data_IF_133717936591
#
_entry.id   IF_133717936591
#
_cell.length_a   1.000
_cell.length_b   1.000
_cell.length_c   1.000
_cell.angle_alpha   90.00
_cell.angle_beta   90.00
_cell.angle_gamma   90.00
#
_symmetry.space_group_name_H-M   'P 1'
#
loop_
_entity.id
_entity.type
_entity.pdbx_description
1 polymer ?
#
# COMPACT_ATOMS: atom_id res chain seq x y z
N UNK A 1 53.28 0.02 47.18
CA UNK A 1 52.42 0.87 48.29
C UNK A 1 51.22 0.92 46.83
N UNK A 2 50.14 0.97 47.16
CA UNK A 2 48.74 1.09 46.23
C UNK A 2 48.13 2.11 46.29
N UNK A 3 47.38 2.01 44.88
CA UNK A 3 46.06 2.49 44.76
C UNK A 3 45.83 2.40 43.21
N UNK A 4 44.63 1.20 43.36
CA UNK A 4 43.39 1.72 43.21
C UNK A 4 42.77 2.14 42.26
N UNK A 5 41.79 1.98 41.24
CA UNK A 5 41.02 2.54 40.23
C UNK A 5 41.67 2.51 38.85
N UNK A 6 41.19 1.76 37.98
CA UNK A 6 40.65 2.40 36.44
C UNK A 6 39.94 1.38 35.98
N UNK A 7 38.76 0.37 37.05
CA UNK A 7 37.74 -0.14 36.22
C UNK A 7 36.50 0.66 36.57
N UNK A 8 36.81 1.53 35.69
CA UNK A 8 35.52 2.50 35.23
C UNK A 8 35.06 3.26 34.09
N UNK A 9 34.00 2.28 33.37
CA UNK A 9 33.84 2.59 31.41
C UNK A 9 33.07 1.56 31.41
N UNK A 10 31.81 0.76 32.32
CA UNK A 10 30.95 -0.06 31.65
C UNK A 10 29.53 0.61 32.32
N UNK A 11 28.76 1.84 31.95
CA UNK A 11 28.10 2.22 32.02
C UNK A 11 28.17 3.68 30.79
N UNK A 12 27.02 3.79 30.24
CA UNK A 12 25.74 3.85 29.92
C UNK A 12 25.53 4.15 28.70
N UNK A 13 24.03 3.21 27.75
CA UNK A 13 23.73 3.72 27.17
C UNK A 13 21.91 2.51 26.31
N UNK A 14 21.65 1.93 27.56
CA UNK A 14 20.54 1.38 27.00
C UNK A 14 19.09 1.91 27.86
N UNK A 15 18.63 2.75 28.15
CA UNK A 15 17.87 3.33 29.25
C UNK A 15 16.72 4.46 27.82
N UNK A 16 17.02 4.89 27.17
CA UNK A 16 16.05 5.64 26.35
C UNK A 16 15.19 4.82 25.12
N UNK A 17 15.17 3.76 24.52
CA UNK A 17 14.72 3.37 24.03
C UNK A 17 12.83 2.62 24.63
N UNK A 18 12.87 2.42 26.02
CA UNK A 18 11.80 1.78 26.46
C UNK A 18 10.96 3.08 27.06
N UNK A 19 11.90 4.02 27.21
CA UNK A 19 10.74 5.07 27.78
C UNK A 19 10.38 6.17 26.62
N UNK A 20 11.30 6.50 25.27
CA UNK A 20 10.57 6.92 24.09
C UNK A 20 9.37 6.05 23.27
N UNK A 21 9.69 4.91 23.58
CA UNK A 21 8.47 3.78 23.10
C UNK A 21 7.24 4.32 23.98
N UNK A 22 7.39 4.23 25.69
CA UNK A 22 6.29 4.41 25.90
C UNK A 22 5.62 5.99 25.95
N UNK A 23 6.61 6.59 25.72
CA UNK A 23 5.77 8.11 25.47
C UNK A 23 5.59 8.56 23.73
N UNK A 24 5.68 7.88 23.07
CA UNK A 24 5.04 7.86 22.18
C UNK A 24 3.90 6.77 21.89
N UNK A 25 3.50 5.50 22.55
CA UNK A 25 2.35 5.30 23.03
C UNK A 25 1.65 6.08 23.47
N UNK A 26 1.62 6.84 24.62
CA UNK A 26 1.07 7.76 25.11
C UNK A 26 0.33 8.84 24.47
N UNK A 27 1.08 9.16 23.30
CA UNK A 27 0.66 10.07 22.34
C UNK A 27 -0.18 10.00 21.68
N UNK A 28 0.33 8.59 21.10
CA UNK A 28 -0.80 7.48 20.18
C UNK A 28 -2.50 7.97 20.63
N UNK A 29 -2.18 7.09 21.78
CA UNK A 29 -3.79 6.93 22.30
C UNK A 29 -4.40 8.48 22.67
N UNK A 30 -3.38 9.15 23.29
CA UNK A 30 -4.15 10.41 23.33
C UNK A 30 -4.40 10.75 21.81
N UNK A 31 -4.07 11.34 20.92
CA UNK A 31 -4.53 11.42 19.20
C UNK A 31 -5.54 10.90 18.86
N UNK A 32 -5.87 9.39 18.91
CA UNK A 32 -6.71 8.62 19.08
C UNK A 32 -8.22 9.07 20.04
N UNK A 33 -8.17 9.06 20.96
CA UNK A 33 -8.93 9.69 22.33
C UNK A 33 -9.98 11.49 21.37
N UNK A 34 -8.42 12.32 21.15
CA UNK A 34 -8.84 13.65 20.33
C UNK A 34 -9.83 12.95 18.80
N UNK A 35 -9.35 12.31 18.14
CA UNK A 35 -9.95 12.14 17.01
C UNK A 35 -11.22 11.70 16.94
N UNK A 36 -11.53 10.75 17.95
CA UNK A 36 -12.75 9.85 18.67
C UNK A 36 -13.72 11.24 19.42
N UNK A 37 -13.20 11.85 20.07
CA UNK A 37 -14.32 13.41 20.42
C UNK A 37 -14.68 14.02 19.13
N UNK A 38 -13.90 14.22 18.08
CA UNK A 38 -14.25 15.17 16.59
C UNK A 38 -15.12 14.10 16.11
N UNK A 39 -15.36 13.06 16.08
CA UNK A 39 -16.07 12.03 15.12
C UNK A 39 -17.18 12.28 15.77
N UNK A 40 -17.68 12.17 16.69
CA UNK A 40 -18.69 11.99 17.91
C UNK A 40 -19.41 13.25 17.91
N UNK A 41 -18.76 14.60 17.97
CA UNK A 41 -19.26 15.71 17.40
C UNK A 41 -19.84 16.08 16.17
N UNK A 42 -19.03 15.18 15.22
CA UNK A 42 -19.61 15.78 13.97
C UNK A 42 -20.82 14.81 13.62
N UNK A 43 -21.14 13.55 14.20
CA UNK A 43 -22.24 12.76 14.20
C UNK A 43 -23.46 13.31 14.83
N UNK A 44 -23.52 14.18 15.87
CA UNK A 44 -24.23 14.64 16.96
C UNK A 44 -24.97 16.08 16.02
N UNK A 45 -23.84 16.72 15.68
CA UNK A 45 -24.22 17.93 14.81
C UNK A 45 -24.43 17.72 13.27
N UNK A 46 -24.08 16.36 12.60
CA UNK A 46 -24.96 16.04 11.48
C UNK A 46 -23.53 17.28 10.41
N UNK A 47 -22.25 17.25 10.60
CA UNK A 47 -21.36 18.14 10.14
C UNK A 47 -19.86 17.61 9.47
N UNK A 48 -19.07 18.35 8.79
CA UNK A 48 -17.85 17.72 8.41
C UNK A 48 -16.91 18.02 9.12
N UNK A 49 -15.73 17.03 8.85
CA UNK A 49 -14.04 17.52 10.13
C UNK A 49 -13.78 18.77 10.31
N UNK A 50 -13.68 19.69 8.96
CA UNK A 50 -13.85 21.04 8.80
C UNK A 50 -14.20 21.84 10.21
N UNK A 51 -15.92 21.64 10.72
CA UNK A 51 -16.23 22.10 12.05
C UNK A 51 -16.29 21.87 12.87
N UNK A 52 -15.54 20.83 13.24
CA UNK A 52 -14.88 19.90 14.52
C UNK A 52 -13.87 21.11 14.95
N UNK A 53 -12.68 21.16 13.69
CA UNK A 53 -11.67 21.46 14.05
C UNK A 53 -11.57 23.85 13.97
N UNK A 54 -13.07 24.07 13.46
CA UNK A 54 -13.39 25.26 13.24
C UNK A 54 -13.73 25.86 15.29
N UNK A 55 -14.19 24.92 15.56
CA UNK A 55 -14.77 24.72 16.47
C UNK A 55 -13.84 24.78 18.22
N UNK A 56 -12.58 24.25 17.44
CA UNK A 56 -11.16 24.23 18.32
C UNK A 56 -11.56 22.60 19.56
N UNK A 57 -12.40 21.45 18.87
CA UNK A 57 -12.64 20.75 19.43
C UNK A 57 -11.39 19.84 19.54
N UNK A 58 -10.66 19.81 18.78
CA UNK A 58 -9.00 18.70 18.54
C UNK A 58 -8.15 20.24 18.06
N UNK A 59 -7.37 20.10 19.11
CA UNK A 59 -6.47 21.27 18.98
C UNK A 59 -5.12 20.70 18.30
N UNK A 60 -4.78 19.76 18.10
CA UNK A 60 -4.01 19.04 17.43
C UNK A 60 -3.88 18.36 16.20
N UNK A 61 -5.35 18.30 15.98
CA UNK A 61 -5.69 17.67 14.47
C UNK A 61 -6.00 18.87 13.23
N UNK A 62 -4.83 19.30 12.83
CA UNK A 62 -5.26 20.29 11.90
C UNK A 62 -5.91 20.01 10.51
N UNK A 63 -6.12 18.16 9.77
CA UNK A 63 -6.35 18.12 9.31
C UNK A 63 -7.59 17.33 9.09
N UNK A 64 -8.71 17.61 8.32
CA UNK A 64 -10.28 17.56 8.01
C UNK A 64 -10.10 16.58 7.59
N UNK A 65 -9.25 15.81 6.93
CA UNK A 65 -9.14 14.76 5.74
C UNK A 65 -9.06 13.39 6.68
N UNK A 66 -8.82 13.58 8.03
CA UNK A 66 -8.59 12.66 8.88
C UNK A 66 -9.50 12.05 9.65
N UNK A 67 -10.41 13.25 10.29
CA UNK A 67 -12.03 13.27 10.55
C UNK A 67 -12.96 12.74 9.72
N UNK A 68 -12.86 13.12 8.64
CA UNK A 68 -13.70 12.91 7.43
C UNK A 68 -13.80 11.53 6.51
N UNK A 69 -12.50 10.90 7.12
CA UNK A 69 -12.27 9.04 6.57
C UNK A 69 -12.46 8.82 7.80
N UNK A 70 -12.55 8.65 9.05
CA UNK A 70 -13.31 8.61 9.92
C UNK A 70 -14.60 8.48 9.95
N UNK A 71 -14.88 9.42 9.66
CA UNK A 71 -16.30 9.48 9.27
C UNK A 71 -17.20 8.69 8.13
N UNK A 72 -16.20 8.78 7.54
CA UNK A 72 -16.68 7.98 6.25
C UNK A 72 -16.29 6.46 6.43
N UNK A 73 -16.44 6.10 7.91
CA UNK A 73 -15.89 4.55 7.79
C UNK A 73 -14.78 4.04 7.29
N UNK A 74 -13.60 5.13 6.87
CA UNK A 74 -12.49 4.27 5.88
C UNK A 74 -11.53 4.75 7.30
N UNK A 75 -11.34 3.53 7.76
CA UNK A 75 -10.83 3.38 8.68
C UNK A 75 -9.07 2.85 8.28
N UNK A 76 -8.08 3.31 8.21
CA UNK A 76 -6.79 3.05 7.94
C UNK A 76 -6.49 2.14 8.93
N UNK A 77 -6.87 0.83 8.48
CA UNK A 77 -6.22 -0.17 9.84
C UNK A 77 -4.96 -0.55 9.77
N UNK A 78 -3.99 -0.47 8.84
CA UNK A 78 -3.15 -0.86 8.69
C UNK A 78 -3.54 -2.50 7.67
N UNK A 79 -4.63 -3.14 7.84
CA UNK A 79 -4.63 -4.40 7.50
C UNK A 79 -5.76 -4.07 6.04
N UNK A 80 -5.65 -3.17 5.92
CA UNK A 80 -6.23 -2.52 4.14
C UNK A 80 -5.42 -3.49 3.44
N UNK A 81 -4.20 -3.47 3.52
CA UNK A 81 -3.75 -4.27 2.56
C UNK A 81 -4.62 -6.17 2.72
N UNK A 82 -4.99 -6.39 3.82
CA UNK A 82 -5.73 -8.10 3.38
C UNK A 82 -7.49 -7.51 2.63
N UNK A 83 -7.66 -6.65 3.14
CA UNK A 83 -9.34 -5.87 2.40
C UNK A 83 -9.10 -5.64 1.18
N UNK A 84 -8.23 -4.62 0.54
CA UNK A 84 -8.23 -3.71 -0.72
C UNK A 84 -7.25 -5.13 -1.58
N UNK A 85 -6.72 -5.87 -1.32
CA UNK A 85 -5.87 -6.86 -1.58
C UNK A 85 -7.01 -7.73 -2.91
N UNK A 86 -6.84 -7.76 -4.07
CA UNK A 86 -7.85 -8.47 -5.22
C UNK A 86 -7.07 -9.89 -5.04
N UNK A 87 -5.60 -9.23 -5.50
CA UNK A 87 -4.93 -10.64 -5.87
C UNK A 87 -3.84 -11.05 -4.56
N UNK A 88 -3.89 -12.02 -4.22
CA UNK A 88 -2.98 -12.64 -3.13
C UNK A 88 -1.58 -11.97 -3.54
N UNK A 89 -0.74 -11.79 -2.33
CA UNK A 89 1.29 -11.20 -2.62
C UNK A 89 1.58 -12.20 -3.65
N UNK A 90 1.71 -13.60 -3.55
CA UNK A 90 2.07 -14.68 -4.61
C UNK A 90 1.61 -14.36 -5.77
N UNK A 91 -0.12 -14.61 -6.25
CA UNK A 91 -0.47 -13.93 -7.76
C UNK A 91 -0.08 -12.60 -8.14
N UNK A 92 -0.08 -11.59 -7.20
CA UNK A 92 0.25 -10.38 -7.74
C UNK A 92 2.29 -10.57 -8.30
N UNK A 93 3.36 -10.93 -7.06
CA UNK A 93 4.66 -11.11 -7.50
C UNK A 93 4.29 -12.07 -8.80
N UNK A 94 3.82 -13.26 -9.03
CA UNK A 94 4.44 -13.61 -10.52
C UNK A 94 3.59 -13.05 -11.61
N UNK A 95 2.16 -12.45 -11.40
CA UNK A 95 2.19 -11.09 -12.38
C UNK A 95 3.32 -10.06 -12.56
N UNK A 96 3.48 -9.59 -11.54
CA UNK A 96 4.95 -8.91 -11.97
C UNK A 96 5.69 -9.62 -12.64
N UNK A 97 6.19 -10.51 -12.09
CA UNK A 97 7.49 -11.25 -13.12
C UNK A 97 7.07 -11.62 -14.39
N UNK A 98 5.48 -12.12 -14.99
CA UNK A 98 5.61 -11.69 -16.27
C UNK A 98 5.45 -10.67 -16.67
N UNK A 99 5.03 -9.83 -15.97
CA UNK A 99 5.31 -8.63 -17.15
C UNK A 99 6.50 -8.39 -17.13
N UNK A 100 7.16 -8.35 -16.31
CA UNK A 100 8.70 -7.94 -16.58
C UNK A 100 9.88 -8.95 -17.95
N UNK A 101 9.26 -10.13 -17.43
CA UNK A 101 9.67 -11.10 -18.64
C UNK A 101 9.23 -10.57 -20.12
N UNK A 102 8.21 -9.73 -20.16
CA UNK A 102 7.48 -9.88 -21.59
C UNK A 102 8.20 -8.70 -21.81
N UNK A 103 8.27 -7.51 -20.97
CA UNK A 103 9.22 -6.07 -21.19
C UNK A 103 10.95 -6.64 -21.71
N UNK A 104 11.60 -7.43 -21.03
CA UNK A 104 12.34 -8.07 -21.21
C UNK A 104 12.26 -8.71 -22.88
N UNK A 105 11.48 -9.29 -23.16
CA UNK A 105 10.91 -9.41 -24.27
C UNK A 105 10.89 -8.52 -25.67
N UNK A 106 11.03 -7.54 -25.19
CA UNK A 106 10.11 -6.51 -26.34
C UNK A 106 8.50 -6.87 -26.52
N UNK A 107 7.84 -7.18 -25.82
CA UNK A 107 6.54 -7.24 -25.89
C UNK A 107 6.20 -6.50 -24.20
N UNK A 108 6.33 -5.09 -24.30
CA UNK A 108 5.78 -4.24 -23.37
C UNK A 108 4.13 -4.26 -22.98
N UNK A 109 3.55 -4.69 -21.85
CA UNK A 109 2.51 -4.60 -21.64
C UNK A 109 1.34 -3.71 -21.36
N UNK A 110 0.31 -3.36 -21.97
CA UNK A 110 -0.27 -2.09 -21.68
C UNK A 110 -1.24 -2.39 -20.63
N UNK A 111 -1.96 -1.16 -20.36
CA UNK A 111 -2.23 -0.97 -18.91
C UNK A 111 -3.79 -2.12 -18.74
N UNK A 112 -4.39 -2.25 -19.92
CA UNK A 112 -5.78 -2.68 -20.11
C UNK A 112 -5.19 -4.45 -20.27
N UNK A 113 -4.41 -5.02 -21.39
CA UNK A 113 -3.50 -6.34 -20.96
C UNK A 113 -3.74 -6.80 -19.48
N UNK A 114 -2.69 -5.92 -19.12
CA UNK A 114 -2.93 -6.29 -17.45
C UNK A 114 -3.51 -6.56 -16.71
N UNK A 115 -4.84 -5.66 -16.67
CA UNK A 115 -6.15 -6.04 -16.55
C UNK A 115 -6.87 -6.95 -16.95
N UNK A 116 -6.95 -7.45 -17.94
CA UNK A 116 -7.52 -8.63 -18.36
C UNK A 116 -6.59 -9.70 -18.03
N UNK A 117 -5.25 -9.87 -17.82
CA UNK A 117 -4.65 -10.97 -16.92
C UNK A 117 -5.20 -11.10 -15.29
N UNK A 118 -5.04 -9.78 -14.63
CA UNK A 118 -5.29 -10.10 -13.58
C UNK A 118 -7.12 -10.77 -13.21
N UNK A 119 -8.01 -10.21 -13.95
CA UNK A 119 -9.32 -10.36 -13.87
C UNK A 119 -9.35 -12.14 -13.98
N UNK A 120 -8.75 -12.38 -14.67
CA UNK A 120 -9.02 -13.97 -15.75
C UNK A 120 -7.85 -14.60 -14.81
N UNK A 121 -7.10 -14.21 -13.86
CA UNK A 121 -6.63 -15.42 -12.28
C UNK A 121 -7.66 -15.23 -11.79
N UNK A 122 -8.55 -14.23 -11.54
CA UNK A 122 -9.33 -14.09 -10.75
C UNK A 122 -10.48 -15.34 -11.05
N UNK A 123 -11.01 -15.43 -12.17
CA UNK A 123 -11.88 -16.44 -12.69
C UNK A 123 -11.12 -17.83 -12.45
N UNK A 124 -10.62 -18.00 -13.00
CA UNK A 124 -9.71 -19.44 -12.58
C UNK A 124 -9.68 -19.25 -11.12
N UNK A 125 -9.35 -18.58 -10.07
CA UNK A 125 -9.44 -18.75 -8.56
C UNK A 125 -10.60 -18.73 -8.32
N UNK A 126 -12.07 -18.68 -8.97
CA UNK A 126 -13.03 -18.81 -8.71
C UNK A 126 -13.72 -20.24 -9.27
N UNK A 127 -13.67 -20.13 -10.33
CA UNK A 127 -13.82 -21.60 -10.55
C UNK A 127 -12.95 -22.66 -9.81
N UNK A 128 -11.73 -22.57 -9.46
CA UNK A 128 -10.70 -23.43 -8.55
C UNK A 128 -11.78 -23.65 -7.29
N UNK A 129 -12.06 -22.78 -7.08
CA UNK A 129 -12.42 -22.48 -5.37
C UNK A 129 -14.17 -23.14 -5.38
N UNK A 130 -14.80 -22.73 -6.78
CA UNK A 130 -15.82 -23.57 -7.09
C UNK A 130 -16.28 -25.09 -6.71
N UNK A 131 -14.66 -25.49 -7.61
CA UNK A 131 -14.11 -27.03 -7.48
C UNK A 131 -13.94 -27.86 -6.40
N UNK A 132 -13.42 -26.95 -5.45
CA UNK A 132 -13.00 -27.32 -4.20
C UNK A 132 -13.85 -27.26 -3.01
N UNK A 133 -15.24 -26.59 -3.35
CA UNK A 133 -16.30 -26.71 -1.87
C UNK A 133 -16.61 -27.70 -0.79
N UNK A 134 -16.11 -27.70 -0.23
CA UNK A 134 -15.98 -28.43 1.29
C UNK A 134 -15.11 -28.36 1.78
N UNK A 135 -13.66 -28.42 1.03
CA UNK A 135 -12.00 -28.98 1.57
C UNK A 135 -11.30 -28.11 2.38
N UNK A 136 -10.81 -28.24 3.38
CA UNK A 136 -9.83 -27.13 4.22
C UNK A 136 -9.11 -26.40 3.49
N UNK A 137 -9.11 -26.75 1.71
CA UNK A 137 -8.38 -25.62 1.39
C UNK A 137 -9.45 -24.33 0.50
N UNK A 138 -9.96 -24.70 0.50
CA UNK A 138 -11.64 -23.58 -0.03
C UNK A 138 -11.15 -22.19 0.90
N UNK A 139 -10.77 -21.29 0.33
CA UNK A 139 -10.83 -20.07 0.23
C UNK A 139 -11.81 -19.01 -0.65
N UNK A 140 -12.80 -18.09 -0.03
CA UNK A 140 -13.85 -17.75 -0.45
C UNK A 140 -13.08 -16.27 -0.68
N UNK A 141 -13.80 -15.91 -2.11
CA UNK A 141 -12.78 -14.57 -2.53
C UNK A 141 -13.24 -13.98 -2.17
N UNK A 142 -12.71 -12.50 -1.69
CA UNK A 142 -12.94 -11.19 -1.06
C UNK A 142 -14.06 -10.56 -2.11
N UNK A 143 -15.16 -9.65 -0.93
CA UNK A 143 -15.87 -9.22 -1.64
C UNK A 143 -15.55 -7.87 -2.94
N UNK A 144 -13.91 -7.23 -2.59
CA UNK A 144 -13.47 -6.58 -4.22
C UNK A 144 -13.12 -7.38 -4.85
N UNK A 145 -12.81 -8.46 -4.83
CA UNK A 145 -12.44 -9.21 -6.21
C UNK A 145 -13.40 -10.41 -6.92
N UNK A 146 -14.89 -10.15 -6.10
CA UNK A 146 -15.97 -10.73 -6.96
C UNK A 146 -16.30 -9.30 -7.57
N UNK A 147 -16.78 -8.67 -7.06
CA UNK A 147 -16.95 -7.10 -7.85
C UNK A 147 -15.94 -7.07 -8.88
N UNK A 148 -14.52 -7.02 -9.29
CA UNK A 148 -13.58 -7.47 -10.05
C UNK A 148 -14.42 -7.78 -11.12
N UNK A 149 -14.65 -9.35 -10.92
CA UNK A 149 -15.08 -10.51 -11.67
C UNK A 149 -16.33 -10.05 -12.69
N UNK A 150 -17.22 -9.27 -12.17
CA UNK A 150 -18.57 -9.03 -12.57
C UNK A 150 -18.28 -7.97 -13.20
N UNK A 151 -17.47 -6.57 -12.44
CA UNK A 151 -17.51 -5.59 -13.72
C UNK A 151 -16.39 -5.70 -14.78
N UNK A 152 -15.85 -6.62 -14.63
CA UNK A 152 -14.45 -7.04 -15.41
C UNK A 152 -13.78 -5.76 -15.37
N UNK A 153 -13.25 -5.03 -14.46
CA UNK A 153 -12.71 -3.89 -14.05
C UNK A 153 -11.97 -4.49 -12.80
N UNK A 154 -10.74 -3.57 -12.88
CA UNK A 154 -9.83 -3.54 -11.33
C UNK A 154 -9.76 -2.06 -11.16
N UNK A 155 -10.23 -1.52 -9.84
CA UNK A 155 -10.34 -0.28 -9.21
C UNK A 155 -8.93 0.56 -9.37
N UNK A 156 -9.46 2.06 -9.70
CA UNK A 156 -8.06 2.66 -9.05
C UNK A 156 -7.34 2.62 -8.40
N UNK A 157 -7.65 1.56 -7.24
CA UNK A 157 -7.12 1.92 -5.66
C UNK A 157 -6.18 0.27 -5.90
N UNK A 158 -6.64 -0.28 -6.89
CA UNK A 158 -5.51 -1.46 -7.17
C UNK A 158 -4.11 -0.94 -8.20
N UNK A 159 -4.28 -0.02 -8.56
CA UNK A 159 -3.16 0.35 -10.03
C UNK A 159 -2.53 1.28 -8.90
N UNK A 160 -3.20 2.21 -8.22
CA UNK A 160 -2.38 3.45 -7.46
C UNK A 160 -0.94 2.24 -5.96
N UNK A 161 -1.72 1.40 -5.93
CA UNK A 161 -1.04 -0.01 -5.17
C UNK A 161 0.55 -0.72 -6.17
N UNK A 162 0.05 -1.30 -6.88
CA UNK A 162 0.52 -1.83 -8.15
C UNK A 162 1.71 -1.43 -8.61
N UNK A 163 1.26 -0.04 -9.05
CA UNK A 163 2.60 0.67 -9.78
C UNK A 163 2.95 1.55 -8.98
N UNK A 164 3.42 1.39 -7.56
CA UNK A 164 4.19 1.75 -6.43
C UNK A 164 5.30 0.49 -6.46
N UNK A 165 4.52 -0.58 -6.77
CA UNK A 165 5.37 -1.76 -5.94
C UNK A 165 5.96 -2.26 -7.21
N UNK A 166 5.87 -1.88 -8.86
CA UNK A 166 6.08 -2.25 -9.89
C UNK A 166 7.03 -1.36 -10.40
N UNK A 167 6.83 -0.11 -10.00
CA UNK A 167 7.67 1.79 -10.68
C UNK A 167 9.22 1.02 -9.91
N UNK A 168 9.11 0.54 -8.65
CA UNK A 168 10.59 0.62 -8.00
C UNK A 168 11.62 -0.62 -8.71
N UNK A 169 10.51 -1.72 -9.46
CA UNK A 169 11.26 -3.05 -9.89
C UNK A 169 11.67 -2.95 -11.48
N UNK A 170 10.80 -1.68 -12.25
CA UNK A 170 11.14 -1.65 -13.85
C UNK A 170 11.69 -0.52 -13.80
N UNK A 171 12.69 0.37 -12.57
CA UNK A 171 13.43 1.33 -13.02
C UNK A 171 14.71 1.27 -13.73
N UNK A 172 15.58 -0.25 -13.80
CA UNK A 172 16.68 -0.51 -14.51
C UNK A 172 17.25 -0.19 -15.91
N UNK A 173 15.86 0.31 -16.70
CA UNK A 173 16.01 0.22 -18.23
C UNK A 173 15.96 1.68 -18.92
N UNK A 174 16.14 2.78 -18.16
CA UNK A 174 16.14 3.88 -19.22
C UNK A 174 17.16 4.24 -19.40
N UNK A 175 18.42 3.47 -18.91
CA UNK A 175 20.13 3.51 -20.31
C UNK A 175 19.74 2.58 -21.53
N UNK A 176 19.06 1.54 -21.50
CA UNK A 176 18.78 0.44 -22.62
C UNK A 176 17.72 1.31 -23.37
N UNK A 177 16.89 1.74 -23.37
CA UNK A 177 15.67 2.93 -24.14
C UNK A 177 16.49 3.60 -24.98
N UNK A 178 17.62 4.38 -24.09
CA UNK A 178 18.45 5.74 -24.62
C UNK A 178 19.29 5.36 -25.75
N UNK A 179 19.98 4.00 -25.19
CA UNK A 179 21.20 3.39 -26.30
C UNK A 179 20.51 3.03 -27.65
N UNK A 180 19.27 2.34 -27.38
CA UNK A 180 18.88 1.98 -28.45
C UNK A 180 18.00 2.98 -29.45
N UNK A 181 17.55 4.16 -28.72
CA UNK A 181 16.96 5.30 -29.54
C UNK A 181 17.96 6.35 -30.28
N UNK A 182 19.18 6.43 -29.40
CA UNK A 182 20.45 7.37 -29.85
C UNK A 182 20.67 5.65 -31.30
N UNK A 183 21.17 5.02 -31.08
CA UNK A 183 21.24 3.76 -32.78
C UNK A 183 20.51 3.80 -33.32
N UNK A 184 19.09 3.93 -33.53
CA UNK A 184 18.30 4.82 -34.40
C UNK A 184 18.59 5.90 -34.64
N UNK A 185 18.82 6.77 -33.61
CA UNK A 185 19.06 8.19 -34.24
C UNK A 185 20.25 8.17 -35.27
N UNK A 186 21.30 7.60 -34.82
CA UNK A 186 22.73 7.14 -35.48
C UNK A 186 22.56 6.63 -36.47
N UNK A 187 21.51 5.55 -37.27
CA UNK A 187 21.61 5.23 -38.59
C UNK A 187 20.56 5.84 -39.52
N UNK A 188 19.21 7.14 -38.92
CA UNK A 188 18.77 7.87 -40.01
C UNK A 188 19.70 8.62 -39.99
N UNK A 189 20.57 9.42 -39.28
CA UNK A 189 21.73 10.14 -39.53
C UNK A 189 22.53 10.45 -41.03
N UNK A 190 22.96 8.66 -40.53
CA UNK A 190 23.75 8.31 -41.48
C UNK A 190 22.63 7.40 -43.21
N UNK A 191 22.06 7.95 -42.94
CA UNK A 191 21.17 7.10 -44.41
C UNK A 191 21.31 5.74 -45.15
N UNK A 192 20.98 4.86 -44.51
CA UNK A 192 20.77 3.76 -44.50
C UNK A 192 18.99 3.13 -44.24
#
# INVERSE_FOLDING_TARGET
MASVLEASKKCTFKADTSAKATVRRSQLTLKEGELNRAVDYCKENNCRGYKAISNGICPNIKDARTINARLDGKVITGKEKEYCSILTDTEEEMLIKYIIGKSRAYQPQNRSEVSSMAVKLLKVRQHVNKKLQGGRRYKKLTSPAQLCIERNKLPQSFWTRFDAKVGNRLSRKREQYTSIQRAISCTEAIGL
#
